data_IF_347531408372
#
_entry.id   IF_347531408372
#
_cell.length_a   1.000
_cell.length_b   1.000
_cell.length_c   1.000
_cell.angle_alpha   90.00
_cell.angle_beta   90.00
_cell.angle_gamma   90.00
#
_symmetry.space_group_name_H-M   'P 1'
#
loop_
_entity.id
_entity.type
_entity.pdbx_description
1 polymer ?
#
# COMPACT_ATOMS: atom_id res chain seq x y z
N UNK A 1 8.08 6.08 4.75
CA UNK A 1 8.92 7.86 5.05
C UNK A 1 10.15 6.69 5.37
N UNK A 2 11.40 6.80 5.34
CA UNK A 2 12.82 6.89 5.86
C UNK A 2 13.36 7.64 6.42
N UNK A 3 14.15 8.10 7.05
CA UNK A 3 14.59 9.49 7.82
C UNK A 3 16.47 9.40 7.74
N UNK A 4 16.62 9.69 6.45
CA UNK A 4 17.89 10.02 6.17
C UNK A 4 18.02 11.01 6.58
N UNK A 5 19.30 10.88 7.18
CA UNK A 5 20.38 12.62 7.52
C UNK A 5 19.41 13.46 8.26
N UNK A 6 18.45 12.85 9.33
CA UNK A 6 17.79 13.51 9.97
C UNK A 6 16.57 14.20 9.42
N UNK A 7 15.57 13.79 8.29
CA UNK A 7 14.82 14.59 7.73
C UNK A 7 14.07 12.99 7.17
N UNK A 8 12.48 13.18 7.18
CA UNK A 8 11.63 12.21 7.09
C UNK A 8 11.14 12.13 4.96
N UNK A 9 12.01 11.42 4.31
CA UNK A 9 11.66 11.73 3.24
C UNK A 9 10.62 10.63 2.73
N UNK A 10 9.40 10.87 2.40
CA UNK A 10 8.32 9.83 1.54
C UNK A 10 9.07 9.29 0.23
N UNK A 11 8.74 7.88 0.64
CA UNK A 11 9.27 6.91 -0.21
C UNK A 11 8.59 6.41 -1.35
N UNK A 12 7.41 6.16 -0.69
CA UNK A 12 6.19 6.02 -1.19
C UNK A 12 4.78 6.18 -1.45
N UNK A 13 3.67 7.29 -1.22
CA UNK A 13 2.40 7.23 -0.42
C UNK A 13 1.52 5.89 -0.93
N UNK A 14 0.49 5.92 0.17
CA UNK A 14 0.14 4.53 0.18
C UNK A 14 -0.76 4.71 -0.88
N UNK A 15 -1.45 4.10 -2.15
CA UNK A 15 -2.10 4.10 -2.33
C UNK A 15 -3.51 4.24 -2.36
N UNK A 16 -4.50 5.18 -2.49
CA UNK A 16 -5.93 5.12 -1.95
C UNK A 16 -5.92 6.20 -0.58
N UNK A 17 -4.33 6.32 -0.01
CA UNK A 17 -4.34 6.45 1.33
C UNK A 17 -4.49 7.97 1.40
N UNK A 18 -4.56 8.72 2.52
CA UNK A 18 -4.52 10.21 2.58
C UNK A 18 -4.06 11.45 1.96
N UNK A 19 -2.57 10.51 1.88
CA UNK A 19 -1.40 11.30 1.43
C UNK A 19 -1.60 11.74 0.50
N UNK A 20 -1.62 10.52 0.01
CA UNK A 20 -1.72 10.42 -1.97
C UNK A 20 -2.42 11.33 -2.17
N UNK A 21 -3.84 10.86 -1.74
CA UNK A 21 -4.99 12.38 -2.15
C UNK A 21 -4.88 13.44 -1.94
N UNK A 22 -3.90 13.65 -1.07
CA UNK A 22 -3.68 15.02 -0.67
C UNK A 22 -2.50 15.71 -1.39
N UNK A 23 -1.64 14.97 -2.79
CA UNK A 23 -0.62 14.93 -3.98
C UNK A 23 0.59 14.74 -3.03
N UNK A 24 0.92 14.16 -1.87
CA UNK A 24 2.14 14.12 -1.35
C UNK A 24 2.63 12.98 -2.54
N UNK A 25 4.03 13.26 -2.97
CA UNK A 25 4.89 12.82 -3.93
C UNK A 25 6.09 11.95 -3.30
N UNK A 26 6.88 10.53 -4.24
CA UNK A 26 7.86 9.82 -4.00
C UNK A 26 8.45 11.34 -3.72
N UNK A 27 9.89 11.58 -2.78
CA UNK A 27 10.69 12.13 -2.84
C UNK A 27 10.65 13.26 -1.73
N UNK A 28 10.07 13.61 -1.86
CA UNK A 28 9.17 14.44 -0.73
C UNK A 28 9.84 14.49 0.82
N UNK A 29 10.70 15.64 0.92
CA UNK A 29 10.97 16.02 2.43
C UNK A 29 10.31 16.68 3.56
N UNK A 30 9.77 16.22 4.90
CA UNK A 30 8.79 16.75 5.38
C UNK A 30 9.66 17.47 6.48
N UNK A 31 9.05 18.66 6.60
CA UNK A 31 9.91 19.28 7.26
C UNK A 31 8.80 19.91 8.68
N UNK A 32 7.72 20.16 8.46
CA UNK A 32 6.54 20.67 9.18
C UNK A 32 5.83 19.64 9.55
N UNK A 33 5.45 19.33 10.84
CA UNK A 33 3.40 18.69 10.92
C UNK A 33 3.32 19.41 11.89
N UNK A 34 2.23 20.69 11.95
CA UNK A 34 1.39 20.99 12.10
C UNK A 34 2.35 22.55 12.81
N UNK A 35 2.68 22.66 11.89
CA UNK A 35 3.66 23.94 12.37
C UNK A 35 5.34 23.62 12.97
N UNK A 36 4.89 22.37 13.58
CA UNK A 36 6.46 21.73 14.64
C UNK A 36 7.35 21.76 13.37
N UNK A 37 8.51 21.91 13.39
CA UNK A 37 9.97 21.49 12.45
C UNK A 37 9.84 20.11 12.93
N UNK A 38 10.16 19.06 12.66
CA UNK A 38 11.19 17.78 12.35
C UNK A 38 12.44 17.27 11.73
N UNK A 39 12.29 18.10 10.82
CA UNK A 39 13.89 18.44 10.23
C UNK A 39 15.25 18.82 10.93
N UNK A 40 15.78 17.86 10.95
CA UNK A 40 16.88 18.97 11.12
C UNK A 40 17.50 19.22 12.70
N UNK A 41 16.19 18.30 13.33
CA UNK A 41 16.14 18.45 15.04
C UNK A 41 16.83 17.49 15.56
N UNK A 42 17.05 15.84 15.03
CA UNK A 42 17.23 14.79 16.11
C UNK A 42 16.08 14.16 16.47
N UNK A 43 15.13 14.69 15.71
CA UNK A 43 13.64 13.85 16.23
C UNK A 43 13.65 12.09 16.02
N UNK A 44 13.54 11.13 16.85
CA UNK A 44 13.09 10.02 17.02
C UNK A 44 11.96 9.27 16.17
N UNK A 45 12.14 8.28 14.75
CA UNK A 45 11.25 8.57 13.85
C UNK A 45 9.57 8.20 14.56
N UNK A 46 9.66 7.56 15.93
CA UNK A 46 8.57 7.01 16.59
C UNK A 46 7.55 8.34 17.19
N UNK A 47 8.84 9.73 17.35
CA UNK A 47 7.98 10.96 17.39
C UNK A 47 7.34 11.60 16.32
N UNK A 48 8.00 11.12 15.15
CA UNK A 48 7.44 11.95 13.76
C UNK A 48 6.39 10.89 13.82
N UNK A 49 6.13 9.75 13.95
CA UNK A 49 5.14 8.53 13.59
C UNK A 49 4.01 9.96 14.05
N UNK A 50 4.33 9.79 15.80
CA UNK A 50 2.86 10.10 16.61
C UNK A 50 2.20 11.26 16.50
N UNK A 51 3.01 12.44 15.76
CA UNK A 51 2.64 13.50 15.22
C UNK A 51 1.58 13.26 13.75
N UNK A 52 2.32 12.67 13.54
CA UNK A 52 1.50 12.22 11.73
C UNK A 52 0.05 11.45 12.00
N UNK A 53 0.21 10.49 13.01
CA UNK A 53 -0.91 10.13 13.46
C UNK A 53 -2.26 10.44 14.15
N UNK A 54 -3.11 10.27 14.23
CA UNK A 54 -4.56 11.00 14.64
C UNK A 54 -5.53 10.50 14.71
N UNK A 55 -6.50 10.54 15.29
CA UNK A 55 -8.01 10.21 15.13
C UNK A 55 -8.62 10.24 13.69
N UNK A 56 -9.81 8.70 13.25
CA UNK A 56 -10.05 9.36 11.78
C UNK A 56 -11.06 10.34 11.88
N UNK A 57 -10.44 11.37 10.83
CA UNK A 57 -11.32 12.24 10.30
C UNK A 57 -10.99 13.68 10.87
N UNK A 58 -9.47 13.59 11.66
CA UNK A 58 -8.96 14.77 11.91
C UNK A 58 -7.58 15.25 11.05
N UNK A 59 -7.66 16.31 10.88
CA UNK A 59 -6.96 17.08 10.07
C UNK A 59 -5.38 17.07 10.71
N UNK A 60 -4.23 17.00 9.59
CA UNK A 60 -3.04 17.14 9.75
C UNK A 60 -2.54 18.28 8.94
N UNK A 61 -1.85 18.97 8.72
CA UNK A 61 -0.99 19.99 7.87
C UNK A 61 0.19 19.54 8.00
N UNK A 62 0.78 18.84 6.31
CA UNK A 62 1.86 18.75 6.21
C UNK A 62 3.04 19.32 5.72
N UNK A 63 3.97 19.82 5.86
CA UNK A 63 4.83 21.09 5.13
C UNK A 63 6.07 20.19 4.94
N UNK A 64 6.03 19.94 3.03
CA UNK A 64 7.36 19.40 2.61
C UNK A 64 8.10 20.39 1.89
N UNK A 65 9.67 19.71 1.31
CA UNK A 65 10.45 20.44 0.67
C UNK A 65 10.08 19.31 -0.77
N UNK A 66 9.99 20.26 -1.72
CA UNK A 66 10.01 19.04 -3.10
C UNK A 66 10.64 20.45 -4.03
N UNK A 67 12.11 19.59 -3.98
CA UNK A 67 13.20 20.62 -5.40
C UNK A 67 13.44 21.71 -4.81
N UNK A 68 13.53 22.22 -3.23
CA UNK A 68 13.94 23.42 -3.01
C UNK A 68 12.40 24.40 -2.73
N UNK A 69 11.82 23.87 -3.18
CA UNK A 69 10.19 24.51 -2.60
C UNK A 69 9.48 23.92 -1.12
N UNK A 70 8.79 24.90 -0.36
CA UNK A 70 7.83 24.24 0.35
C UNK A 70 6.57 24.54 0.09
N UNK A 71 5.78 23.41 0.43
CA UNK A 71 4.53 23.40 -0.40
C UNK A 71 3.77 22.24 0.94
N UNK A 72 2.71 22.59 1.47
CA UNK A 72 2.21 22.85 2.56
C UNK A 72 0.89 21.97 1.89
N UNK A 73 0.22 20.86 3.01
CA UNK A 73 -1.12 19.78 2.72
C UNK A 73 -1.49 19.68 3.75
N UNK A 74 -2.96 20.18 3.30
CA UNK A 74 -4.01 19.68 4.45
C UNK A 74 -4.16 18.02 4.19
N UNK A 75 -3.94 17.06 4.86
CA UNK A 75 -4.52 15.73 5.12
C UNK A 75 -5.46 15.77 5.98
N UNK A 76 -6.68 15.08 5.64
CA UNK A 76 -7.76 14.67 6.38
C UNK A 76 -7.31 12.89 6.72
N UNK A 77 -7.13 12.59 8.28
CA UNK A 77 -6.68 11.44 8.47
C UNK A 77 -7.76 10.70 8.24
N UNK A 78 -7.31 9.31 7.74
CA UNK A 78 -8.33 8.23 7.37
C UNK A 78 -7.19 6.89 7.37
N UNK A 79 -8.35 6.12 7.60
CA UNK A 79 -7.74 4.30 7.54
C UNK A 79 -6.79 4.56 6.48
N UNK A 80 -5.47 3.78 6.22
CA UNK A 80 -4.52 3.14 5.51
C UNK A 80 -5.39 1.95 4.91
N UNK A 81 -5.35 2.14 3.19
CA UNK A 81 -6.18 0.91 2.63
C UNK A 81 -4.53 0.03 3.18
N UNK A 82 -4.95 -1.32 3.16
CA UNK A 82 -3.97 -2.42 3.89
C UNK A 82 -3.83 -2.83 2.38
N UNK A 83 -3.10 -2.83 0.89
CA UNK A 83 -3.04 -4.12 0.25
C UNK A 83 -2.15 -5.19 0.49
N UNK A 84 -3.10 -6.30 -0.17
CA UNK A 84 -2.45 -7.40 -0.08
C UNK A 84 -1.81 -8.04 -1.54
N UNK A 85 -2.31 -7.24 -2.64
CA UNK A 85 -2.17 -7.33 -3.91
C UNK A 85 -0.99 -6.39 -4.18
N UNK A 86 0.41 -6.82 -4.18
CA UNK A 86 1.76 -6.20 -4.12
C UNK A 86 2.49 -5.40 -5.72
N UNK A 87 1.77 -6.75 -6.99
CA UNK A 87 2.25 -6.38 -8.07
C UNK A 87 0.88 -7.14 -8.83
N UNK A 88 0.49 -6.84 -9.97
CA UNK A 88 -0.59 -7.85 -11.07
C UNK A 88 -0.13 -7.25 -12.37
N UNK A 89 0.69 -7.86 -13.38
CA UNK A 89 0.85 -7.50 -14.62
C UNK A 89 1.26 -8.15 -15.52
N UNK A 90 0.86 -8.10 -17.20
CA UNK A 90 1.36 -9.13 -17.68
C UNK A 90 2.65 -9.69 -17.92
N UNK A 91 3.52 -10.07 -17.91
CA UNK A 91 4.62 -10.68 -18.71
C UNK A 91 5.54 -10.69 -19.36
N UNK A 92 3.97 -11.26 -20.72
CA UNK A 92 4.41 -11.44 -21.86
C UNK A 92 3.03 -11.59 -22.39
N UNK A 93 2.51 -11.59 -23.38
CA UNK A 93 1.46 -11.89 -24.50
C UNK A 93 0.08 -12.50 -23.82
N UNK A 94 0.44 -13.59 -22.70
CA UNK A 94 -0.16 -14.61 -22.39
C UNK A 94 -0.11 -14.86 -20.95
N UNK A 95 0.57 -14.44 -20.30
CA UNK A 95 1.46 -14.68 -19.05
C UNK A 95 1.31 -13.65 -18.66
N UNK A 96 0.35 -13.63 -17.35
CA UNK A 96 0.12 -12.92 -15.85
C UNK A 96 0.86 -13.50 -14.71
N UNK A 97 0.95 -11.90 -13.91
CA UNK A 97 1.74 -12.38 -12.97
C UNK A 97 0.93 -11.58 -12.22
N UNK A 98 0.74 -12.42 -10.33
CA UNK A 98 0.41 -11.87 -9.47
C UNK A 98 1.40 -11.97 -8.27
N UNK A 99 1.70 -10.84 -7.11
CA UNK A 99 2.26 -10.98 -6.08
C UNK A 99 1.19 -11.01 -5.00
N UNK A 100 1.10 -12.01 -4.35
CA UNK A 100 0.44 -11.77 -2.90
C UNK A 100 1.11 -11.43 -1.75
N UNK A 101 1.45 -10.73 -0.61
CA UNK A 101 2.04 -10.71 0.42
C UNK A 101 1.34 -10.98 1.81
N UNK A 102 0.31 -11.30 1.61
CA UNK A 102 -0.43 -11.55 2.85
C UNK A 102 -2.13 -11.90 2.58
N UNK A 103 -3.02 -12.54 3.32
CA UNK A 103 -4.04 -12.98 3.11
C UNK A 103 -5.08 -11.82 4.35
N UNK A 104 -5.42 -10.30 4.04
CA UNK A 104 -6.32 -9.65 4.94
C UNK A 104 -7.79 -10.09 4.20
N UNK A 105 -8.39 -9.38 4.83
CA UNK A 105 -10.30 -9.24 4.87
C UNK A 105 -10.27 -8.93 3.38
N UNK A 106 -9.58 -8.07 2.00
CA UNK A 106 -9.96 -7.88 1.06
C UNK A 106 -8.89 -8.32 -0.03
N UNK A 107 -8.49 -9.67 0.39
CA UNK A 107 -7.71 -10.30 -0.35
C UNK A 107 -8.46 -11.11 -1.29
N UNK A 108 -9.25 -12.07 -1.59
CA UNK A 108 -10.31 -12.19 -2.46
C UNK A 108 -10.39 -11.25 -3.88
N UNK A 109 -11.20 -10.03 -2.91
CA UNK A 109 -11.61 -8.39 -4.02
C UNK A 109 -10.73 -8.49 -5.23
N UNK A 110 -9.14 -8.01 -3.65
CA UNK A 110 -8.13 -7.47 -4.51
C UNK A 110 -7.34 -8.17 -5.70
N UNK A 111 -7.53 -9.73 -5.77
CA UNK A 111 -6.93 -10.84 -6.49
C UNK A 111 -8.19 -10.58 -7.65
N UNK A 112 -9.32 -11.22 -7.46
CA UNK A 112 -10.32 -11.09 -8.19
C UNK A 112 -10.30 -9.72 -9.02
N UNK A 113 -10.22 -9.07 -8.59
CA UNK A 113 -10.20 -7.30 -9.59
C UNK A 113 -8.89 -7.36 -10.65
N UNK A 114 -7.32 -7.74 -10.10
CA UNK A 114 -6.47 -8.16 -10.43
C UNK A 114 -6.34 -8.87 -11.74
N UNK A 115 -6.94 -10.13 -11.34
CA UNK A 115 -7.15 -11.25 -12.01
C UNK A 115 -8.33 -10.77 -13.33
N UNK A 116 -8.90 -10.22 -13.33
CA UNK A 116 -10.16 -9.56 -14.32
C UNK A 116 -9.43 -8.88 -15.13
N UNK A 117 -8.62 -7.77 -14.36
CA UNK A 117 -7.68 -7.28 -14.89
C UNK A 117 -6.73 -7.71 -16.32
N UNK A 118 -6.14 -8.78 -16.42
CA UNK A 118 -5.11 -9.41 -16.43
C UNK A 118 -6.05 -10.37 -17.68
N UNK A 119 -7.32 -10.63 -17.30
CA UNK A 119 -7.61 -11.54 -18.64
C UNK A 119 -8.29 -11.02 -19.55
N UNK A 120 -8.82 -9.08 -19.19
CA UNK A 120 -9.44 -7.98 -19.95
C UNK A 120 -7.77 -8.61 -21.08
N UNK A 121 -6.65 -8.40 -20.68
CA UNK A 121 -5.76 -8.02 -21.51
C UNK A 121 -5.22 -9.64 -22.28
N UNK A 122 -6.03 -10.59 -22.50
CA UNK A 122 -5.81 -11.71 -22.83
C UNK A 122 -4.79 -12.91 -22.34
N UNK A 123 -4.74 -12.56 -20.63
CA UNK A 123 -4.31 -13.83 -19.65
C UNK A 123 -4.59 -15.16 -20.28
N UNK A 124 -3.79 -15.84 -20.64
CA UNK A 124 -4.20 -17.09 -20.56
C UNK A 124 -3.10 -18.06 -19.18
N UNK A 125 -2.38 -17.99 -19.06
CA UNK A 125 -1.16 -18.53 -17.76
C UNK A 125 -1.09 -17.31 -16.71
N UNK A 126 -0.75 -17.61 -15.66
CA UNK A 126 -0.65 -16.89 -14.73
C UNK A 126 0.23 -17.58 -13.58
N UNK A 127 1.38 -16.56 -13.34
CA UNK A 127 2.42 -16.76 -12.09
C UNK A 127 1.69 -16.25 -11.30
N UNK A 128 1.37 -17.26 -10.30
CA UNK A 128 0.96 -16.41 -8.56
C UNK A 128 1.73 -16.74 -7.52
N UNK A 129 2.69 -15.55 -7.31
CA UNK A 129 3.83 -15.29 -6.68
C UNK A 129 3.02 -15.08 -4.48
N UNK A 130 3.97 -16.42 -3.94
CA UNK A 130 3.34 -16.15 -2.74
C UNK A 130 4.51 -16.08 -1.58
N UNK A 131 6.15 -16.02 -2.46
CA UNK A 131 7.18 -15.32 -1.61
C UNK A 131 6.79 -14.51 -0.85
N UNK A 132 7.60 -14.63 0.93
CA UNK A 132 7.52 -14.22 1.52
C UNK A 132 6.04 -13.45 2.15
N UNK A 133 5.09 -14.35 1.88
CA UNK A 133 3.42 -14.21 2.48
C UNK A 133 2.90 -14.86 3.48
N UNK A 134 3.07 -14.04 4.42
CA UNK A 134 2.89 -13.92 6.00
C UNK A 134 1.52 -15.24 6.59
N UNK A 135 0.90 -15.20 5.67
CA UNK A 135 -0.41 -15.77 5.68
C UNK A 135 -1.39 -14.74 6.01
N UNK A 136 -2.58 -15.89 6.93
CA UNK A 136 -3.49 -14.33 7.20
C UNK A 136 -5.29 -14.65 7.56
N UNK A 137 -5.77 -14.13 7.15
CA UNK A 137 -7.18 -14.72 6.84
C UNK A 137 -7.60 -16.02 6.31
N UNK A 138 -7.93 -17.27 7.05
CA UNK A 138 -8.02 -18.83 6.38
C UNK A 138 -9.01 -18.55 5.22
N UNK A 139 -10.19 -18.09 5.93
CA UNK A 139 -11.24 -17.61 4.70
C UNK A 139 -11.12 -17.12 3.42
N UNK A 140 -10.02 -16.26 3.35
CA UNK A 140 -9.71 -15.79 1.87
C UNK A 140 -9.05 -16.25 0.94
N UNK A 141 -7.58 -17.26 1.71
CA UNK A 141 -7.02 -18.49 1.15
C UNK A 141 -7.87 -19.34 0.67
N UNK A 142 -8.67 -19.87 1.46
CA UNK A 142 -10.08 -21.02 0.77
C UNK A 142 -10.96 -20.38 -0.03
N UNK A 143 -11.09 -19.11 -0.73
CA UNK A 143 -11.93 -18.86 -0.70
C UNK A 143 -11.16 -18.43 -2.40
N UNK A 144 -9.81 -18.44 -2.40
CA UNK A 144 -8.51 -17.82 -3.60
C UNK A 144 -8.84 -18.87 -4.12
N UNK A 145 -8.10 -20.34 -3.19
CA UNK A 145 -7.67 -21.71 -3.35
C UNK A 145 -8.91 -22.20 -4.89
N UNK A 146 -10.12 -22.26 -3.88
CA UNK A 146 -11.16 -22.57 -5.25
C UNK A 146 -11.09 -21.87 -6.58
N UNK A 147 -10.76 -20.60 -6.47
CA UNK A 147 -10.34 -20.61 -7.90
C UNK A 147 -9.86 -20.90 -9.21
N UNK A 148 -8.64 -22.37 -8.42
CA UNK A 148 -8.10 -22.61 -9.12
C UNK A 148 -8.07 -24.32 -8.89
N UNK A 149 -9.12 -24.42 -8.46
CA UNK A 149 -9.88 -26.05 -8.27
C UNK A 149 -10.93 -26.51 -8.87
N UNK A 150 -10.79 -27.36 -9.42
CA UNK A 150 -12.33 -27.94 -10.09
C UNK A 150 -13.57 -28.10 -9.30
N UNK A 151 -14.24 -27.83 -8.97
CA UNK A 151 -15.99 -27.97 -8.45
C UNK A 151 -16.14 -29.64 -7.70
N UNK A 152 -15.40 -29.83 -8.23
CA UNK A 152 -15.26 -31.25 -7.51
C UNK A 152 -14.41 -31.89 -6.37
N UNK A 153 -13.44 -31.28 -6.61
CA UNK A 153 -12.53 -31.63 -5.37
C UNK A 153 -12.59 -30.63 -3.91
N UNK A 154 -13.64 -31.05 -3.80
CA UNK A 154 -13.94 -31.22 -1.91
C UNK A 154 -13.26 -32.04 -0.76
N UNK A 155 -12.01 -31.37 -0.86
CA UNK A 155 -11.10 -31.78 0.36
C UNK A 155 -11.37 -30.87 1.30
N UNK A 156 -12.29 -32.08 1.94
CA UNK A 156 -12.71 -31.37 3.33
C UNK A 156 -11.30 -31.92 4.14
N UNK A 157 -10.39 -30.35 4.91
CA UNK A 157 -9.81 -30.61 6.25
C UNK A 157 -11.09 -30.47 7.14
#
# INVERSE_FOLDING_TARGET
FNVPNDTAVVISPVQGGPSEKAGLLQGDRIIFVDDKNIAGVKMPQDSMIRLMKGPKGSKVKITVNRDGTLIPFDIIRDKIPVHCVDAAFMIDETTGYIKLSKFTRTTYKEFSEASKKLMDMVMKRLIFDLRDNTGGYFDQSWKLANEFLEKDDHHHF
#
